data_IF_667132640311
#
_entry.id   IF_667132640311
#
_cell.length_a   1.000
_cell.length_b   1.000
_cell.length_c   1.000
_cell.angle_alpha   90.00
_cell.angle_beta   90.00
_cell.angle_gamma   90.00
#
_symmetry.space_group_name_H-M   'P 1'
#
loop_
_entity.id
_entity.type
_entity.pdbx_description
1 polymer ?
#
# COMPACT_ATOMS: atom_id res chain seq x y z
N UNK A 1 -4.03 -4.32 6.26
CA UNK A 1 -2.66 -2.79 5.40
C UNK A 1 -1.83 -2.87 6.23
N UNK A 2 -0.52 -2.01 5.69
CA UNK A 2 0.48 -2.30 6.12
C UNK A 2 0.71 -0.54 6.72
N UNK A 3 1.63 -0.73 7.78
CA UNK A 3 1.39 0.88 8.63
C UNK A 3 2.22 1.72 7.57
N UNK A 4 3.06 1.64 6.61
CA UNK A 4 2.68 2.74 5.40
C UNK A 4 1.77 3.18 5.22
N UNK A 5 1.07 2.47 4.49
CA UNK A 5 -0.12 2.96 3.78
C UNK A 5 -1.30 3.70 5.34
N UNK A 6 -0.97 2.91 6.21
CA UNK A 6 -1.96 3.74 6.94
C UNK A 6 -1.30 5.31 7.70
N UNK A 7 -0.03 5.20 7.30
CA UNK A 7 0.82 6.91 7.68
C UNK A 7 0.59 7.57 6.46
N UNK A 8 0.13 7.07 5.30
CA UNK A 8 -0.09 7.68 3.95
C UNK A 8 -1.66 8.17 4.34
N UNK A 9 -2.42 7.49 4.83
CA UNK A 9 -4.12 7.69 4.99
C UNK A 9 -4.13 8.82 6.08
N UNK A 10 -2.88 8.74 7.08
CA UNK A 10 -3.36 9.85 7.74
C UNK A 10 -2.46 11.07 7.62
N UNK A 11 -1.68 10.54 6.65
CA UNK A 11 -0.80 12.31 6.17
C UNK A 11 -2.01 13.10 5.33
N UNK A 12 -2.47 12.04 4.16
CA UNK A 12 -3.68 13.13 3.48
C UNK A 12 -4.70 13.60 4.21
N UNK A 13 -5.21 12.94 5.39
CA UNK A 13 -6.34 13.81 6.08
C UNK A 13 -5.82 14.71 6.97
N UNK A 14 -4.26 15.12 7.31
CA UNK A 14 -3.73 16.20 7.99
C UNK A 14 -3.67 17.25 7.04
N UNK A 15 -3.45 16.81 5.50
CA UNK A 15 -3.13 18.29 4.59
C UNK A 15 -4.38 18.79 4.24
N UNK A 16 -5.66 17.87 4.06
CA UNK A 16 -7.03 18.51 4.23
C UNK A 16 -7.71 19.30 5.69
N UNK A 17 -6.83 19.46 6.60
CA UNK A 17 -7.42 20.09 7.63
C UNK A 17 -7.71 19.75 8.77
N UNK A 18 -7.24 18.26 8.92
CA UNK A 18 -7.49 17.08 10.36
C UNK A 18 -6.14 17.41 10.80
N UNK A 19 -6.60 17.63 12.33
CA UNK A 19 -5.52 17.40 13.83
C UNK A 19 -4.77 15.69 13.32
N UNK A 20 -3.60 15.94 13.49
CA UNK A 20 -2.53 14.64 13.68
C UNK A 20 -3.73 13.72 14.12
N UNK A 21 -3.56 13.64 15.30
CA UNK A 21 -4.42 12.45 16.20
C UNK A 21 -5.96 12.29 15.78
N UNK A 22 -6.39 12.97 15.27
CA UNK A 22 -7.95 12.84 15.02
C UNK A 22 -7.69 12.43 13.52
N UNK A 23 -6.95 12.70 12.49
CA UNK A 23 -6.81 11.92 11.65
C UNK A 23 -6.03 10.37 11.52
N UNK A 24 -5.64 10.18 12.36
CA UNK A 24 -4.87 8.99 12.63
C UNK A 24 -6.42 7.89 13.35
N UNK A 25 -6.87 8.39 14.26
CA UNK A 25 -7.97 7.37 14.51
C UNK A 25 -8.99 7.20 13.17
N UNK A 26 -9.27 8.58 12.53
CA UNK A 26 -9.95 7.97 11.63
C UNK A 26 -9.64 7.33 10.84
N UNK A 27 -8.00 7.45 10.15
CA UNK A 27 -7.55 6.29 9.22
C UNK A 27 -7.66 4.75 10.19
N UNK A 28 -7.39 4.46 11.63
CA UNK A 28 -7.54 3.67 11.78
C UNK A 28 -9.29 2.75 11.88
N UNK A 29 -10.11 3.59 11.55
CA UNK A 29 -11.38 3.31 11.71
C UNK A 29 -11.67 2.06 10.36
N UNK A 30 -10.86 2.46 9.21
CA UNK A 30 -11.35 1.99 8.35
C UNK A 30 -10.36 0.72 8.31
N UNK A 31 -9.66 0.51 9.00
CA UNK A 31 -8.48 -0.42 9.10
C UNK A 31 -9.00 -1.71 10.10
N UNK A 32 -9.23 -3.19 9.65
CA UNK A 32 -9.58 -4.58 9.85
C UNK A 32 -8.21 -5.06 11.02
N UNK A 33 -7.05 -4.88 9.85
CA UNK A 33 -5.50 -5.32 10.41
C UNK A 33 -4.77 -4.98 9.90
N UNK A 34 -4.09 -4.66 10.91
CA UNK A 34 -2.70 -3.63 11.11
C UNK A 34 -1.54 -4.28 10.86
N UNK A 35 -0.89 -4.23 9.78
CA UNK A 35 0.59 -5.19 9.99
C UNK A 35 2.05 -4.35 9.72
N UNK A 36 3.18 -4.57 10.81
CA UNK A 36 3.68 -4.03 10.59
C UNK A 36 4.83 -3.80 9.18
N UNK A 37 5.50 -2.97 8.40
CA UNK A 37 6.38 -2.88 7.99
C UNK A 37 7.44 -3.23 8.51
N UNK A 38 7.84 -4.55 8.39
CA UNK A 38 9.37 -5.10 8.99
C UNK A 38 10.30 -4.76 7.95
N UNK A 39 11.19 -5.95 8.17
CA UNK A 39 12.47 -5.76 7.10
C UNK A 39 12.26 -6.44 5.88
N UNK A 40 11.73 -7.50 6.23
CA UNK A 40 11.27 -8.65 4.66
C UNK A 40 10.20 -8.06 4.29
N UNK A 41 9.30 -7.22 4.39
CA UNK A 41 8.85 -6.50 3.37
C UNK A 41 9.28 -5.29 3.03
N UNK A 42 10.32 -4.76 3.53
CA UNK A 42 11.50 -3.66 3.25
C UNK A 42 12.17 -3.94 1.79
N UNK A 43 13.01 -5.36 1.90
CA UNK A 43 13.55 -5.97 1.14
C UNK A 43 12.98 -6.31 -0.27
N UNK A 44 11.20 -6.88 -0.12
CA UNK A 44 10.90 -7.33 -1.27
C UNK A 44 10.29 -5.98 -1.91
N UNK A 45 9.70 -4.83 -0.88
CA UNK A 45 9.20 -3.37 -1.59
C UNK A 45 10.67 -2.58 -2.37
N UNK A 46 11.93 -3.20 -1.99
CA UNK A 46 12.72 -2.61 -2.62
C UNK A 46 13.22 -3.49 -3.59
N UNK A 47 13.03 -4.15 -4.08
CA UNK A 47 13.35 -5.04 -4.70
C UNK A 47 12.74 -4.91 -5.86
N UNK A 48 11.43 -4.37 -5.76
CA UNK A 48 10.31 -4.31 -6.85
C UNK A 48 10.41 -2.94 -7.79
N UNK A 49 11.21 -2.18 -7.50
CA UNK A 49 11.88 -0.87 -8.02
C UNK A 49 11.86 -0.60 -9.82
N UNK A 50 12.95 -1.64 -10.10
CA UNK A 50 12.80 -1.78 -12.01
C UNK A 50 11.50 -2.21 -12.21
N UNK A 51 10.93 -2.78 -11.79
CA UNK A 51 9.58 -2.77 -12.48
C UNK A 51 8.18 -2.29 -11.99
N UNK A 52 8.04 -1.59 -11.24
CA UNK A 52 7.00 -0.51 -10.28
C UNK A 52 7.40 0.76 -10.97
N UNK A 53 8.71 1.53 -11.22
CA UNK A 53 9.35 2.76 -11.20
C UNK A 53 8.85 3.13 -12.38
N UNK A 54 8.55 2.38 -13.81
CA UNK A 54 8.07 3.02 -14.89
C UNK A 54 6.41 3.11 -14.79
N UNK A 55 5.78 2.17 -13.92
CA UNK A 55 4.34 2.76 -13.98
C UNK A 55 4.11 3.77 -12.49
N UNK A 56 5.48 4.23 -12.40
CA UNK A 56 4.81 5.48 -11.64
C UNK A 56 4.47 5.24 -10.17
N UNK A 57 4.50 3.72 -9.54
CA UNK A 57 4.73 3.26 -8.43
C UNK A 57 5.11 3.81 -7.15
N UNK A 58 4.60 4.51 -5.95
CA UNK A 58 5.31 4.73 -5.32
C UNK A 58 5.80 3.76 -3.94
N UNK A 59 6.60 3.93 -2.88
CA UNK A 59 6.94 3.37 -1.95
C UNK A 59 5.46 2.96 -0.95
N UNK A 60 4.57 3.77 -0.88
CA UNK A 60 3.18 2.97 -0.62
C UNK A 60 2.64 1.86 -1.51
N UNK A 61 2.66 2.29 -2.50
CA UNK A 61 1.74 0.98 -3.61
C UNK A 61 2.86 -0.10 -3.05
N UNK A 62 4.26 0.24 -3.43
CA UNK A 62 5.05 -1.22 -3.14
C UNK A 62 5.08 -1.80 -1.94
N UNK A 63 4.59 -0.75 -0.98
CA UNK A 63 4.38 -1.53 0.36
C UNK A 63 3.24 -2.35 0.47
N UNK A 64 2.11 -2.17 -0.32
CA UNK A 64 0.82 -2.58 -0.46
C UNK A 64 1.38 -4.27 -1.15
N UNK A 65 2.08 -4.33 -2.41
CA UNK A 65 2.05 -4.95 -2.81
C UNK A 65 3.13 -6.36 -2.40
N UNK A 66 3.88 -5.64 -1.38
CA UNK A 66 4.79 -6.90 -0.89
C UNK A 66 4.26 -7.62 0.21
N UNK A 67 3.04 -6.66 1.04
CA UNK A 67 2.25 -7.49 2.63
C UNK A 67 1.73 -8.16 1.52
N UNK A 68 1.14 -8.08 0.16
CA UNK A 68 -0.17 -8.87 -0.21
C UNK A 68 0.77 -10.16 -0.85
N UNK A 69 1.55 -10.10 -1.62
CA UNK A 69 2.49 -11.19 -1.99
C UNK A 69 2.99 -12.08 -0.47
N UNK A 70 3.33 -11.83 0.63
CA UNK A 70 3.70 -12.28 1.91
C UNK A 70 2.27 -13.05 2.51
N UNK A 71 1.11 -12.42 2.43
CA UNK A 71 -0.43 -13.35 2.61
C UNK A 71 -0.69 -13.67 1.86
N UNK A 72 -0.14 -13.60 0.62
CA UNK A 72 -0.57 -14.45 -0.30
C UNK A 72 -2.34 -14.31 -0.75
N UNK A 73 -2.49 -12.46 -0.44
CA UNK A 73 -3.64 -12.07 -0.81
C UNK A 73 -3.89 -11.24 -2.22
N UNK A 74 -5.17 -11.24 -2.44
CA UNK A 74 -5.37 -9.99 -3.56
C UNK A 74 -5.23 -8.83 -3.31
N UNK A 75 -4.78 -7.92 -4.09
CA UNK A 75 -4.57 -6.39 -4.17
C UNK A 75 -6.04 -6.02 -4.59
N UNK A 76 -6.90 -4.74 -4.62
CA UNK A 76 -7.34 -4.24 -5.14
C UNK A 76 -6.89 -2.87 -5.47
N UNK A 77 -7.25 -2.75 -6.59
CA UNK A 77 -6.79 -1.38 -7.16
C UNK A 77 -7.93 -0.57 -8.35
N UNK A 78 -7.56 0.45 -8.53
CA UNK A 78 -8.69 1.29 -9.55
C UNK A 78 -7.59 1.48 -10.64
N UNK A 79 -6.15 1.49 -10.68
CA UNK A 79 -5.52 1.79 -11.26
C UNK A 79 -5.35 0.71 -12.10
N UNK A 80 -5.42 0.65 -13.40
CA UNK A 80 -5.32 -0.31 -14.46
C UNK A 80 -3.77 -1.08 -14.98
N UNK A 81 -3.33 0.42 -14.78
CA UNK A 81 -1.55 -0.19 -14.99
C UNK A 81 -1.11 -1.07 -14.53
N UNK A 82 -1.71 -1.14 -13.29
CA UNK A 82 -1.02 -2.53 -11.96
C UNK A 82 -1.30 -3.73 -12.43
N UNK A 83 -2.07 -4.15 -13.52
CA UNK A 83 -2.23 -4.94 -14.52
C UNK A 83 -0.92 -5.51 -15.30
N UNK A 84 -0.37 -4.81 -15.39
CA UNK A 84 0.96 -4.75 -16.22
C UNK A 84 1.74 -5.49 -15.56
N UNK A 85 1.75 -5.31 -13.72
CA UNK A 85 3.24 -6.22 -13.27
C UNK A 85 2.73 -7.76 -13.10
N UNK A 86 3.89 -8.14 -13.62
CA UNK A 86 4.71 -9.70 -13.30
C UNK A 86 4.74 -10.37 -12.52
N UNK A 87 4.08 -10.03 -11.19
CA UNK A 87 4.42 -10.73 -9.78
C UNK A 87 3.08 -11.86 -9.23
N UNK A 88 3.65 -12.55 -9.06
CA UNK A 88 2.67 -13.53 -8.64
C UNK A 88 2.10 -13.65 -7.68
N UNK A 89 0.88 -12.48 -8.31
CA UNK A 89 -0.08 -11.87 -7.46
C UNK A 89 -1.53 -12.23 -8.24
N UNK A 90 -2.65 -11.44 -7.22
CA UNK A 90 -3.55 -11.81 -8.11
C UNK A 90 -3.86 -9.72 -7.61
N UNK A 91 -4.21 -9.44 -8.89
CA UNK A 91 -4.21 -8.16 -8.92
C UNK A 91 -6.15 -8.08 -9.60
N UNK A 92 -6.70 -7.27 -8.55
CA UNK A 92 -8.28 -7.13 -8.90
C UNK A 92 -8.88 -5.34 -8.57
N UNK A 93 -9.19 -4.94 -10.13
CA UNK A 93 -9.43 -4.02 -10.55
C UNK A 93 -11.08 -3.73 -10.00
N UNK A 94 -10.95 -2.54 -9.63
CA UNK A 94 -12.41 -2.03 -8.68
C UNK A 94 -13.53 -1.52 -9.75
N UNK A 95 -12.60 -1.45 -11.35
CA UNK A 95 -13.73 -0.38 -12.03
C UNK A 95 -13.11 -0.87 -13.69
#
# INVERSE_FOLDING_TARGET
>A
VSTVNLSEAQSKLVRTGFPPDDAWESALTFCNEIISFDSSQARLAGGMIATTQPLGLSLGDRACLALAMLLKAPVYTTDRLWKKLSFDLEIRLLR
#
